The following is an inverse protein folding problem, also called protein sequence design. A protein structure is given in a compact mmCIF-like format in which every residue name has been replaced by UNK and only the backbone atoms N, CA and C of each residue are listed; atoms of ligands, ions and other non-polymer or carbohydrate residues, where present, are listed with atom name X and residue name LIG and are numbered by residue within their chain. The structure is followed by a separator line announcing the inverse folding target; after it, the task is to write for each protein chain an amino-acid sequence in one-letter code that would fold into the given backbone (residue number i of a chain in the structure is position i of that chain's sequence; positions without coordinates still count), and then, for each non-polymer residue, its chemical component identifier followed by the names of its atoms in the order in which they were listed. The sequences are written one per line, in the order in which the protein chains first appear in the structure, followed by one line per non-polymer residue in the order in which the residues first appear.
data_IF_006546015451
#
_entry.id   IF_006546015451
#
_cell.length_a   1.000
_cell.length_b   1.000
_cell.length_c   1.000
_cell.angle_alpha   90.00
_cell.angle_beta   90.00
_cell.angle_gamma   90.00
#
_symmetry.space_group_name_H-M   'P 1'
#
loop_
_entity.id
_entity.type
_entity.pdbx_description
1 polymer ?
#
# COMPACT_ATOMS: atom_id res chain seq x y z
N UNK A 1 9.73 -28.67 9.44
CA UNK A 1 10.87 -29.24 8.23
C UNK A 1 11.33 -30.65 8.59
N UNK A 2 12.44 -30.74 9.88
CA UNK A 2 12.64 -31.45 9.94
C UNK A 2 11.97 -32.94 10.96
N UNK A 3 10.49 -32.91 11.22
CA UNK A 3 9.48 -33.69 11.81
C UNK A 3 9.26 -34.08 10.24
N UNK A 4 8.68 -33.19 9.23
CA UNK A 4 7.65 -33.46 8.41
C UNK A 4 8.38 -32.98 7.59
N UNK A 5 9.14 -33.56 6.85
CA UNK A 5 10.29 -32.93 5.45
C UNK A 5 8.96 -33.00 4.12
N UNK A 6 7.88 -33.28 4.02
CA UNK A 6 6.83 -32.99 2.92
C UNK A 6 5.77 -32.38 3.27
N UNK A 7 5.83 -30.90 4.00
CA UNK A 7 5.05 -29.85 4.71
C UNK A 7 5.74 -28.59 3.45
N UNK A 8 4.95 -28.44 2.58
CA UNK A 8 5.07 -28.02 1.20
C UNK A 8 4.55 -26.09 2.48
N UNK A 9 3.78 -26.42 2.90
CA UNK A 9 3.19 -25.02 3.74
C UNK A 9 4.80 -24.17 4.67
N UNK A 10 5.10 -25.71 5.61
CA UNK A 10 6.70 -25.35 6.27
C UNK A 10 7.27 -24.42 5.30
N UNK A 11 7.68 -24.89 4.19
CA UNK A 11 8.70 -24.27 3.07
C UNK A 11 8.37 -23.10 2.72
N UNK A 12 6.90 -22.86 2.51
CA UNK A 12 6.42 -21.62 1.45
C UNK A 12 6.65 -20.27 3.17
N UNK A 13 6.41 -21.01 4.54
CA UNK A 13 6.74 -19.91 5.68
C UNK A 13 8.03 -19.71 5.59
N UNK A 14 8.95 -21.04 5.82
CA UNK A 14 10.65 -20.27 5.93
C UNK A 14 11.19 -19.85 4.73
N UNK A 15 10.25 -19.66 3.19
CA UNK A 15 10.65 -18.56 2.19
C UNK A 15 10.01 -16.85 2.45
N UNK A 16 9.08 -17.27 3.00
CA UNK A 16 8.56 -15.35 3.75
C UNK A 16 9.34 -15.34 4.48
N UNK A 17 10.21 -15.89 5.58
CA UNK A 17 11.10 -15.66 6.60
C UNK A 17 11.93 -15.12 6.25
N UNK A 18 13.03 -15.76 5.11
CA UNK A 18 13.76 -15.97 4.42
C UNK A 18 13.68 -14.33 3.39
N UNK A 19 12.80 -14.09 2.79
CA UNK A 19 12.60 -12.78 2.86
C UNK A 19 12.60 -11.78 3.18
N UNK A 20 12.35 -11.63 4.24
CA UNK A 20 11.60 -10.83 5.53
C UNK A 20 13.14 -10.22 5.96
N UNK A 21 13.86 -11.43 5.89
CA UNK A 21 15.37 -10.80 6.29
C UNK A 21 16.38 -10.45 5.32
N UNK A 22 15.67 -10.21 3.91
CA UNK A 22 16.87 -9.90 2.51
C UNK A 22 17.22 -11.18 1.98
N UNK A 23 16.79 -12.35 2.50
CA UNK A 23 17.75 -13.48 2.17
C UNK A 23 17.47 -14.11 0.86
N UNK A 24 17.08 -13.43 -0.39
CA UNK A 24 16.66 -13.31 -1.31
C UNK A 24 16.99 -15.01 -1.95
N UNK A 25 18.31 -15.65 -2.16
CA UNK A 25 18.47 -17.07 -2.62
C UNK A 25 17.98 -17.93 -1.71
N UNK A 26 18.02 -17.58 -0.45
CA UNK A 26 17.12 -19.01 0.44
C UNK A 26 15.60 -18.74 0.33
N UNK A 27 15.01 -17.61 -0.09
CA UNK A 27 13.66 -17.24 0.16
C UNK A 27 13.03 -17.91 -1.62
N UNK A 28 13.72 -18.20 -2.21
CA UNK A 28 13.89 -18.38 -3.88
C UNK A 28 13.89 -20.33 -3.49
N UNK A 29 14.56 -20.95 -3.10
CA UNK A 29 14.76 -21.80 -3.01
C UNK A 29 13.58 -22.56 -1.79
N UNK A 30 13.65 -22.27 -0.70
CA UNK A 30 12.05 -22.57 0.13
C UNK A 30 10.95 -22.56 -0.83
N UNK A 31 10.99 -21.51 -1.43
CA UNK A 31 9.36 -21.31 -2.53
C UNK A 31 9.36 -22.65 -3.54
N UNK A 32 10.79 -22.66 -4.42
CA UNK A 32 10.90 -24.27 -5.28
C UNK A 32 10.25 -24.78 -4.51
N UNK A 33 10.51 -25.36 -3.29
CA UNK A 33 11.20 -26.82 -2.59
C UNK A 33 9.29 -26.57 -2.19
N UNK A 34 8.51 -25.62 -2.22
CA UNK A 34 7.24 -25.90 -1.39
C UNK A 34 6.16 -26.16 -3.20
N UNK A 35 7.08 -25.18 -4.05
CA UNK A 35 6.23 -25.62 -5.03
C UNK A 35 6.48 -27.15 -5.95
N UNK A 36 7.40 -27.77 -5.48
CA UNK A 36 7.86 -29.08 -5.91
C UNK A 36 6.88 -30.39 -5.05
N UNK A 37 6.83 -30.03 -3.72
CA UNK A 37 6.01 -30.65 -2.93
C UNK A 37 4.49 -30.67 -2.82
N UNK A 38 3.95 -29.44 -3.19
CA UNK A 38 2.69 -29.23 -3.78
C UNK A 38 2.40 -28.22 -5.29
N UNK A 39 2.91 -29.10 -6.16
CA UNK A 39 2.75 -28.57 -7.48
C UNK A 39 1.29 -27.67 -7.72
N UNK A 40 0.14 -27.67 -6.81
CA UNK A 40 -0.91 -26.63 -6.86
C UNK A 40 -0.79 -25.39 -5.77
N UNK A 41 0.40 -25.16 -5.42
CA UNK A 41 0.41 -24.22 -4.14
C UNK A 41 0.54 -22.61 -4.71
N UNK A 42 -0.39 -21.99 -5.20
CA UNK A 42 -0.65 -20.84 -5.69
C UNK A 42 0.41 -19.94 -5.14
N UNK A 43 0.36 -19.80 -3.55
CA UNK A 43 0.83 -18.74 -2.78
C UNK A 43 2.11 -18.89 -3.25
N UNK A 44 2.91 -20.00 -3.28
CA UNK A 44 4.37 -20.26 -3.54
C UNK A 44 4.50 -20.03 -4.71
N UNK A 45 3.97 -20.14 -5.56
CA UNK A 45 4.19 -19.38 -7.11
C UNK A 45 4.20 -17.72 -7.35
N UNK A 46 3.43 -17.02 -6.24
CA UNK A 46 3.34 -15.59 -6.38
C UNK A 46 4.15 -15.02 -5.09
N UNK A 47 4.59 -15.70 -4.25
CA UNK A 47 5.91 -15.17 -3.90
C UNK A 47 7.09 -15.24 -4.68
N UNK A 48 7.17 -16.51 -4.88
CA UNK A 48 8.40 -16.90 -6.01
C UNK A 48 8.62 -15.89 -7.01
N UNK A 49 7.46 -15.60 -7.34
CA UNK A 49 7.62 -14.37 -8.71
C UNK A 49 7.66 -12.77 -8.25
N UNK A 50 7.61 -12.49 -6.90
CA UNK A 50 8.20 -11.26 -6.76
C UNK A 50 9.64 -11.20 -6.39
N UNK A 51 10.12 -11.64 -6.47
CA UNK A 51 11.98 -12.38 -6.03
C UNK A 51 12.26 -12.64 -6.88
N UNK A 52 11.88 -13.67 -7.98
CA UNK A 52 12.25 -14.06 -9.26
C UNK A 52 12.17 -13.89 -10.33
N UNK A 53 13.36 -13.57 -11.08
CA UNK A 53 13.49 -13.14 -12.25
C UNK A 53 13.52 -14.30 -13.67
N UNK A 54 12.54 -14.78 -14.13
CA UNK A 54 12.12 -15.69 -14.88
C UNK A 54 12.75 -16.11 -16.52
N UNK A 55 13.41 -16.90 -17.05
CA UNK A 55 14.09 -17.35 -18.21
C UNK A 55 13.42 -18.11 -18.56
N UNK A 56 13.74 -18.60 -20.25
CA UNK A 56 13.28 -19.33 -20.93
C UNK A 56 13.51 -20.73 -20.86
N UNK A 57 12.66 -21.43 -20.60
CA UNK A 57 13.03 -22.80 -19.71
C UNK A 57 12.87 -23.27 -18.45
N UNK A 58 12.75 -22.32 -17.66
CA UNK A 58 12.14 -22.09 -16.26
C UNK A 58 11.33 -23.60 -16.00
N UNK A 59 11.44 -24.48 -15.05
CA UNK A 59 10.45 -25.46 -14.97
C UNK A 59 8.50 -25.09 -14.18
N UNK A 60 9.43 -23.87 -13.71
CA UNK A 60 7.71 -23.30 -12.94
C UNK A 60 6.85 -22.81 -13.98
N UNK A 61 7.37 -22.56 -15.33
CA UNK A 61 6.97 -21.93 -16.46
C UNK A 61 5.31 -23.15 -17.06
N UNK A 62 6.06 -24.06 -17.06
CA UNK A 62 5.30 -25.35 -17.25
C UNK A 62 4.16 -26.11 -16.34
N UNK A 63 4.26 -25.64 -15.45
CA UNK A 63 3.64 -25.89 -14.29
C UNK A 63 2.60 -24.77 -13.45
N UNK A 64 3.28 -23.34 -14.03
CA UNK A 64 1.57 -22.45 -13.93
C UNK A 64 0.70 -22.71 -15.07
N UNK A 65 1.52 -22.90 -16.32
CA UNK A 65 0.61 -22.87 -17.72
C UNK A 65 -0.47 -24.06 -17.60
N UNK A 66 -0.26 -25.20 -16.88
CA UNK A 66 -1.06 -26.27 -16.80
C UNK A 66 -2.06 -26.16 -15.62
N UNK A 67 -1.61 -25.59 -14.33
CA UNK A 67 -1.87 -25.13 -12.72
C UNK A 67 -3.41 -24.08 -13.47
N UNK A 68 -2.96 -22.96 -14.53
CA UNK A 68 -3.66 -22.13 -14.61
C UNK A 68 -5.08 -22.61 -15.50
N UNK A 69 -5.23 -23.34 -16.22
CA UNK A 69 -5.68 -24.23 -16.94
C UNK A 69 -6.82 -25.22 -16.03
N UNK A 70 -6.78 -25.20 -14.92
CA UNK A 70 -7.17 -26.31 -13.89
C UNK A 70 -8.74 -25.31 -13.55
N UNK A 71 -9.61 -26.28 -14.21
CA UNK A 71 -11.43 -25.74 -13.87
C UNK A 71 -11.82 -26.06 -12.79
N UNK A 72 -10.71 -26.94 -11.39
CA UNK A 72 -11.58 -27.01 -9.93
C UNK A 72 -10.71 -25.66 -9.44
N UNK A 73 -9.80 -24.77 -10.06
CA UNK A 73 -9.20 -24.03 -9.57
C UNK A 73 -9.77 -22.53 -8.82
N UNK A 74 -10.17 -21.79 -7.69
CA UNK A 74 -10.79 -20.98 -7.05
C UNK A 74 -10.77 -19.89 -8.34
N UNK A 75 -11.56 -18.92 -7.95
CA UNK A 75 -11.82 -17.45 -8.88
C UNK A 75 -10.41 -16.91 -8.36
N UNK A 76 -10.37 -16.55 -6.51
CA UNK A 76 -9.35 -15.72 -6.61
C UNK A 76 -7.87 -16.54 -6.63
N UNK A 77 -7.55 -17.86 -6.17
CA UNK A 77 -6.45 -18.52 -6.87
C UNK A 77 -6.35 -18.02 -8.71
N UNK A 78 -7.16 -18.51 -9.39
CA UNK A 78 -6.83 -18.16 -10.94
C UNK A 78 -6.60 -17.18 -11.07
N UNK A 79 -6.90 -15.81 -10.26
CA UNK A 79 -6.47 -14.24 -10.36
C UNK A 79 -4.93 -14.08 -9.96
N UNK A 80 -4.66 -14.62 -8.70
CA UNK A 80 -3.12 -14.96 -8.32
C UNK A 80 -2.08 -15.43 -9.22
N UNK A 81 -2.72 -16.38 -10.30
CA UNK A 81 -1.71 -16.83 -11.48
C UNK A 81 -1.72 -16.06 -12.17
N UNK A 82 -2.94 -15.39 -12.58
CA UNK A 82 -2.58 -14.38 -14.02
C UNK A 82 -1.64 -13.27 -13.40
N UNK A 83 -1.51 -12.91 -12.57
CA UNK A 83 -0.81 -11.70 -12.29
C UNK A 83 0.70 -12.47 -12.44
N UNK A 84 0.98 -13.94 -11.76
CA UNK A 84 2.46 -14.39 -11.88
C UNK A 84 2.57 -14.76 -13.27
N UNK A 85 2.06 -14.91 -14.09
CA UNK A 85 1.99 -15.36 -15.35
C UNK A 85 2.30 -14.11 -16.27
N UNK A 86 1.62 -13.05 -15.79
CA UNK A 86 1.85 -11.61 -16.83
C UNK A 86 3.42 -11.15 -16.21
N UNK A 87 3.83 -11.16 -15.16
CA UNK A 87 5.26 -11.34 -14.46
C UNK A 87 6.07 -12.42 -15.46
N UNK A 88 5.95 -13.56 -15.42
CA UNK A 88 6.77 -14.69 -16.40
C UNK A 88 6.92 -14.04 -17.65
N UNK A 89 5.46 -13.57 -18.41
CA UNK A 89 5.72 -13.06 -19.61
C UNK A 89 6.47 -11.56 -19.99
N UNK A 90 6.17 -10.81 -18.65
CA UNK A 90 7.07 -9.51 -18.62
C UNK A 90 8.66 -9.77 -18.65
N UNK A 91 8.87 -10.64 -18.05
CA UNK A 91 10.19 -11.02 -18.09
C UNK A 91 11.04 -11.81 -19.50
N UNK A 92 10.38 -12.74 -20.00
CA UNK A 92 10.54 -13.21 -21.11
C UNK A 92 9.78 -12.32 -22.39
N UNK A 93 10.09 -10.99 -21.82
CA UNK A 93 10.09 -9.91 -23.71
C UNK A 93 8.03 -9.95 -23.83
N UNK A 94 7.34 -10.75 -23.25
CA UNK A 94 6.36 -11.23 -24.39
C UNK A 94 5.33 -9.94 -23.66
N UNK A 95 5.51 -8.90 -23.94
CA UNK A 95 4.24 -7.68 -23.46
C UNK A 95 3.15 -7.80 -23.46
N UNK A 96 2.70 -8.14 -24.61
CA UNK A 96 0.97 -7.84 -25.05
C UNK A 96 0.45 -9.46 -24.60
N UNK A 97 1.02 -10.24 -24.00
CA UNK A 97 0.39 -11.84 -23.18
C UNK A 97 0.65 -11.35 -21.86
N UNK A 98 1.47 -10.57 -21.10
CA UNK A 98 1.56 -9.62 -20.00
C UNK A 98 0.60 -8.97 -19.79
N UNK A 99 0.36 -8.03 -20.54
CA UNK A 99 -0.99 -7.35 -20.27
C UNK A 99 -1.98 -7.97 -20.91
N UNK A 100 -2.22 -8.94 -21.58
CA UNK A 100 -3.83 -9.90 -21.63
C UNK A 100 -4.10 -10.23 -20.21
N UNK A 101 -3.15 -10.83 -19.36
CA UNK A 101 -2.70 -11.45 -18.48
C UNK A 101 -3.28 -10.72 -17.08
N UNK A 102 -2.46 -9.36 -17.17
CA UNK A 102 -2.73 -8.17 -16.13
C UNK A 102 -4.47 -7.90 -16.37
N UNK A 103 -5.04 -8.00 -17.70
CA UNK A 103 -6.39 -7.63 -17.51
C UNK A 103 -7.52 -8.81 -17.26
N UNK A 104 -6.95 -9.87 -17.45
CA UNK A 104 -8.10 -10.99 -16.73
C UNK A 104 -7.96 -11.39 -15.31
N UNK A 105 -6.27 -10.86 -15.06
CA UNK A 105 -6.33 -11.45 -13.45
C UNK A 105 -7.28 -10.32 -12.67
N UNK A 106 -7.22 -8.33 -13.58
CA UNK A 106 -7.59 -7.73 -12.77
C UNK A 106 -9.30 -7.65 -13.00
N UNK A 107 -9.54 -8.47 -14.05
CA UNK A 107 -10.96 -8.85 -14.31
C UNK A 107 -11.95 -9.24 -12.94
N UNK A 108 -11.09 -10.15 -13.13
CA UNK A 108 -11.71 -11.33 -11.47
C UNK A 108 -11.22 -10.87 -10.27
N UNK A 109 -10.29 -10.11 -10.04
CA UNK A 109 -10.29 -9.67 -8.58
C UNK A 109 -11.07 -8.19 -8.25
N UNK A 110 -11.58 -7.30 -9.32
CA UNK A 110 -12.36 -6.29 -9.54
C UNK A 110 -13.97 -6.88 -9.24
N UNK A 111 -14.23 -7.80 -10.17
CA UNK A 111 -15.54 -8.89 -9.42
C UNK A 111 -15.32 -9.02 -8.25
N UNK A 112 -14.52 -9.79 -7.28
CA UNK A 112 -14.28 -10.56 -6.43
C UNK A 112 -14.28 -9.21 -5.29
N UNK A 113 -14.12 -8.35 -5.59
CA UNK A 113 -14.12 -7.31 -4.70
C UNK A 113 -15.12 -6.58 -4.69
N UNK A 114 -16.29 -6.65 -5.48
CA UNK A 114 -17.18 -6.02 -5.88
C UNK A 114 -17.23 -4.40 -6.31
N UNK A 115 -15.82 -3.97 -6.60
CA UNK A 115 -15.27 -2.80 -6.91
C UNK A 115 -16.21 -2.03 -7.63
N UNK A 116 -16.40 -0.43 -7.61
CA UNK A 116 -16.59 0.23 -8.74
C UNK A 116 -16.33 1.73 -8.19
N UNK A 117 -16.14 2.65 -8.98
CA UNK A 117 -15.31 3.51 -9.12
C UNK A 117 -16.36 4.66 -8.32
N UNK A 118 -17.48 4.62 -8.39
CA UNK A 118 -18.27 6.25 -8.08
C UNK A 118 -18.46 5.77 -6.47
N UNK A 119 -17.71 4.59 -5.83
CA UNK A 119 -17.79 4.33 -4.68
C UNK A 119 -16.35 5.41 -3.62
N UNK A 120 -15.44 5.60 -4.69
CA UNK A 120 -14.51 6.46 -4.32
C UNK A 120 -14.77 8.00 -4.51
N UNK A 121 -14.91 8.18 -5.39
CA UNK A 121 -15.67 9.24 -6.26
C UNK A 121 -16.89 9.66 -5.35
N UNK A 122 -18.21 9.16 -4.49
CA UNK A 122 -18.19 9.83 -3.25
C UNK A 122 -17.97 10.12 -1.66
N UNK A 123 -17.02 8.97 -1.70
CA UNK A 123 -16.01 8.91 -0.60
C UNK A 123 -15.05 10.62 -0.76
N UNK A 124 -14.10 10.59 -1.82
CA UNK A 124 -13.76 11.60 -2.06
C UNK A 124 -14.42 13.40 -2.08
N UNK A 125 -15.60 13.03 -2.47
CA UNK A 125 -16.29 14.43 -1.98
C UNK A 125 -16.75 14.20 -0.71
N UNK A 126 -17.25 13.14 0.07
CA UNK A 126 -17.74 13.42 1.47
C UNK A 126 -16.30 13.97 2.53
N UNK A 127 -15.04 13.68 2.21
CA UNK A 127 -13.92 13.88 2.71
C UNK A 127 -13.64 15.45 2.85
N UNK A 128 -14.18 15.79 1.66
CA UNK A 128 -13.89 17.99 0.84
C UNK A 128 -14.39 18.21 1.85
N UNK A 129 -15.93 17.92 2.39
CA UNK A 129 -16.98 17.81 2.55
C UNK A 129 -16.88 18.50 4.35
N UNK A 130 -16.47 17.15 4.74
CA UNK A 130 -16.08 16.61 6.16
C UNK A 130 -15.31 18.07 6.58
N UNK A 131 -14.09 17.95 5.98
CA UNK A 131 -13.10 18.99 5.95
C UNK A 131 -13.51 20.14 6.30
N UNK A 132 -14.24 20.86 5.17
CA UNK A 132 -14.68 22.24 5.27
C UNK A 132 -15.45 21.87 6.81
N UNK A 133 -16.37 21.17 7.24
CA UNK A 133 -16.91 21.61 8.45
C UNK A 133 -15.85 21.42 9.89
N UNK A 134 -14.83 20.82 9.98
CA UNK A 134 -13.74 20.49 10.89
C UNK A 134 -13.12 21.34 10.47
N UNK A 135 -13.00 22.00 9.99
CA UNK A 135 -11.77 23.50 9.95
C UNK A 135 -12.88 24.21 10.58
N UNK A 136 -13.89 24.95 10.27
CA UNK A 136 -14.84 25.60 10.93
C UNK A 136 -14.99 25.75 12.67
N UNK A 137 -15.06 24.20 12.70
CA UNK A 137 -14.45 24.08 14.49
C UNK A 137 -13.73 24.65 15.31
N UNK A 138 -13.87 25.09 16.06
CA UNK A 138 -13.70 25.84 17.84
C UNK A 138 -12.76 24.45 18.31
N UNK A 139 -11.94 24.00 18.31
CA UNK A 139 -11.48 22.98 19.30
C UNK A 139 -10.36 23.44 20.21
N UNK A 140 -10.90 22.81 21.81
CA UNK A 140 -9.89 23.55 22.66
C UNK A 140 -8.09 23.45 22.74
N UNK A 141 -7.55 24.77 23.10
CA UNK A 141 -6.25 24.59 23.24
C UNK A 141 -5.48 23.01 23.61
N UNK A 142 -4.72 22.33 22.87
CA UNK A 142 -4.10 21.53 23.03
C UNK A 142 -3.13 21.64 24.18
N UNK A 143 -3.38 20.39 25.47
CA UNK A 143 -2.49 20.65 26.66
C UNK A 143 -1.36 20.80 26.80
N UNK A 144 -0.54 19.58 25.28
CA UNK A 144 0.54 19.51 25.39
C UNK A 144 0.95 19.18 24.14
N UNK A 145 2.30 19.43 23.56
CA UNK A 145 2.55 19.33 22.78
C UNK A 145 2.62 17.75 21.94
N UNK A 146 2.89 17.19 21.03
CA UNK A 146 3.06 14.99 20.41
C UNK A 146 4.67 14.91 21.00
N UNK A 147 4.49 14.37 21.95
CA UNK A 147 5.85 13.46 22.28
C UNK A 147 5.47 12.07 22.44
N UNK A 148 6.07 10.94 21.56
CA UNK A 148 6.76 11.42 19.88
C UNK A 148 5.71 12.61 18.88
N UNK A 149 6.62 13.22 18.42
CA UNK A 149 6.44 14.20 17.07
C UNK A 149 5.95 13.15 15.86
N UNK A 150 4.64 12.93 15.40
CA UNK A 150 4.37 11.84 14.12
C UNK A 150 4.86 12.70 12.34
N UNK A 151 5.58 11.68 11.76
CA UNK A 151 6.20 12.32 10.53
C UNK A 151 5.26 11.66 9.60
N UNK A 152 4.33 11.55 8.89
CA UNK A 152 3.19 11.14 7.74
C UNK A 152 3.76 11.33 6.71
N UNK A 153 4.09 9.71 6.08
CA UNK A 153 4.59 9.50 4.88
C UNK A 153 3.24 9.47 3.80
N UNK A 154 2.80 9.84 3.00
CA UNK A 154 1.37 9.92 2.37
C UNK A 154 2.07 10.19 0.73
N UNK A 155 0.60 9.46 0.09
CA UNK A 155 0.73 9.33 -1.36
C UNK A 155 0.44 8.64 -2.44
N UNK A 156 -0.32 8.24 -3.46
CA UNK A 156 0.02 7.34 -4.25
C UNK A 156 0.47 6.26 -3.69
N UNK A 157 -0.30 4.78 -3.43
CA UNK A 157 0.66 3.30 -3.50
C UNK A 157 1.37 3.79 -4.74
N UNK A 158 2.65 2.92 -4.40
CA UNK A 158 4.01 2.46 -5.44
C UNK A 158 4.47 4.20 -6.06
N UNK A 159 4.18 5.05 -5.24
CA UNK A 159 4.85 6.63 -5.92
C UNK A 159 6.09 6.79 -4.94
N UNK A 160 6.64 5.79 -4.23
CA UNK A 160 7.95 5.37 -3.53
C UNK A 160 7.90 6.27 -2.01
N UNK A 161 7.02 6.19 -1.34
CA UNK A 161 6.86 6.21 -0.29
C UNK A 161 7.71 5.15 1.26
N UNK A 162 7.81 4.02 0.81
CA UNK A 162 8.75 3.07 0.93
C UNK A 162 10.31 3.86 1.52
N UNK A 163 11.14 4.47 0.31
CA UNK A 163 12.37 4.71 0.18
C UNK A 163 12.29 6.41 1.37
N UNK A 164 11.70 6.74 0.47
CA UNK A 164 11.04 8.18 1.42
C UNK A 164 11.15 7.88 3.20
N UNK A 165 10.60 6.93 3.72
CA UNK A 165 10.84 6.48 5.01
C UNK A 165 12.08 5.77 5.32
N UNK A 166 12.80 5.62 4.53
CA UNK A 166 13.77 4.56 4.86
C UNK A 166 15.13 5.60 4.61
N UNK A 167 15.21 6.77 3.82
CA UNK A 167 15.70 7.98 3.69
C UNK A 167 15.31 8.94 5.32
N UNK A 168 14.09 9.14 5.22
CA UNK A 168 14.22 9.56 6.79
C UNK A 168 14.24 9.22 8.30
N UNK A 169 13.91 7.93 7.85
CA UNK A 169 14.33 7.30 9.41
C UNK A 169 15.72 6.43 9.55
N UNK A 170 17.00 6.90 8.48
CA UNK A 170 17.83 6.78 8.76
C UNK A 170 18.99 8.20 9.75
N UNK A 171 17.76 8.86 10.22
CA UNK A 171 18.56 10.02 11.02
C UNK A 171 18.14 9.01 12.21
N UNK A 172 19.01 9.00 13.31
CA UNK A 172 19.18 8.69 14.69
C UNK A 172 18.12 8.92 15.48
N UNK A 173 17.47 10.40 15.27
CA UNK A 173 16.14 10.71 15.99
C UNK A 173 15.04 10.00 15.73
N UNK A 174 14.69 9.46 14.58
CA UNK A 174 13.49 9.51 13.61
C UNK A 174 13.53 7.99 14.09
N UNK A 175 12.51 6.96 14.38
CA UNK A 175 12.16 5.47 14.17
C UNK A 175 11.19 5.21 13.17
N UNK A 176 11.49 4.28 11.92
CA UNK A 176 10.69 4.06 10.72
C UNK A 176 9.80 3.25 11.59
N UNK A 177 8.27 3.48 11.50
CA UNK A 177 7.49 2.59 11.99
C UNK A 177 6.50 1.69 11.39
N UNK A 178 6.38 2.08 9.62
CA UNK A 178 6.40 1.53 8.47
C UNK A 178 4.76 1.56 8.45
N UNK A 179 3.89 0.72 7.66
CA UNK A 179 2.17 1.19 7.63
C UNK A 179 1.53 1.06 9.09
N UNK A 180 1.23 2.04 9.63
CA UNK A 180 0.30 2.17 10.63
C UNK A 180 -0.79 2.60 9.99
N UNK A 181 -1.82 1.78 10.18
CA UNK A 181 -3.33 1.82 9.79
C UNK A 181 -4.39 2.28 11.00
N UNK A 182 -3.43 2.46 11.57
CA UNK A 182 -4.10 3.47 12.94
C UNK A 182 -5.11 4.88 12.95
N UNK A 183 -4.03 5.97 12.08
CA UNK A 183 -4.74 6.60 11.89
C UNK A 183 -6.18 6.63 10.86
N UNK A 184 -6.25 5.98 9.92
CA UNK A 184 -7.61 5.68 9.01
C UNK A 184 -8.60 4.52 10.28
N UNK A 185 -8.27 3.99 10.94
CA UNK A 185 -9.04 3.34 11.84
C UNK A 185 -10.02 4.16 12.92
N UNK A 186 -9.38 5.43 13.28
CA UNK A 186 -9.76 6.22 14.08
C UNK A 186 -10.48 7.33 13.01
N UNK A 187 -9.92 7.59 11.72
CA UNK A 187 -10.55 8.74 11.51
C UNK A 187 -11.70 8.62 9.96
N UNK A 188 -11.67 7.10 9.67
CA UNK A 188 -12.42 6.75 8.65
C UNK A 188 -14.09 7.30 8.24
N UNK A 189 -14.68 6.55 9.28
CA UNK A 189 -15.91 6.80 9.43
C UNK A 189 -16.33 8.65 9.61
N UNK A 190 -15.49 9.50 10.36
CA UNK A 190 -15.67 11.16 10.39
C UNK A 190 -15.36 11.49 9.12
N UNK A 191 -14.36 10.90 8.30
CA UNK A 191 -13.57 11.59 7.17
C UNK A 191 -14.78 10.97 6.25
N UNK A 192 -15.24 9.95 5.83
CA UNK A 192 -16.92 9.63 5.10
C UNK A 192 -17.78 10.03 5.28
N UNK A 193 -17.97 10.97 6.68
CA UNK A 193 -19.26 12.00 6.91
C UNK A 193 -20.18 10.88 7.67
N UNK A 194 -20.21 9.60 8.06
CA UNK A 194 -21.02 8.62 8.27
C UNK A 194 -20.71 9.12 9.74
N UNK A 195 -19.83 9.79 10.24
CA UNK A 195 -19.85 10.15 11.73
C UNK A 195 -19.56 11.48 11.85
N UNK A 196 -20.45 12.29 12.81
CA UNK A 196 -20.39 14.07 13.02
C UNK A 196 -19.06 13.95 13.51
N UNK A 197 -18.49 14.53 12.72
CA UNK A 197 -16.87 15.62 13.41
C UNK A 197 -17.11 16.62 14.21
N UNK A 198 -17.00 16.16 15.40
CA UNK A 198 -17.08 16.71 16.68
C UNK A 198 -15.86 16.92 17.44
N UNK A 199 -15.44 18.56 17.82
CA UNK A 199 -14.50 18.73 18.43
C UNK A 199 -14.07 17.50 19.34
N UNK A 200 -14.83 17.19 19.97
CA UNK A 200 -14.39 15.84 21.31
C UNK A 200 -13.85 14.74 20.97
N UNK A 201 -14.17 14.35 19.41
CA UNK A 201 -13.84 13.04 18.58
C UNK A 201 -12.45 13.36 17.53
N UNK A 202 -11.67 14.58 17.61
CA UNK A 202 -10.88 14.68 17.58
C UNK A 202 -10.26 14.97 18.29
N UNK A 203 -10.24 15.45 19.48
CA UNK A 203 -9.28 15.19 20.68
C UNK A 203 -9.03 13.90 21.29
N UNK A 204 -10.15 12.88 21.16
CA UNK A 204 -10.34 11.38 21.16
C UNK A 204 -9.15 10.88 20.34
N UNK A 205 -9.18 10.96 18.69
CA UNK A 205 -8.52 10.54 18.19
C UNK A 205 -7.14 11.22 18.42
N UNK A 206 -6.38 12.22 18.78
CA UNK A 206 -5.19 12.72 19.50
C UNK A 206 -5.09 11.77 20.38
N UNK A 207 -5.64 11.73 21.23
CA UNK A 207 -5.11 10.73 22.73
C UNK A 207 -4.91 9.52 22.45
N UNK A 208 -5.41 8.51 21.31
CA UNK A 208 -5.44 7.35 21.21
C UNK A 208 -4.39 7.41 20.46
N UNK A 209 -4.13 8.02 19.10
CA UNK A 209 -3.21 7.49 17.91
C UNK A 209 -1.59 7.98 19.30
N UNK A 210 -1.99 9.25 19.50
CA UNK A 210 -0.54 9.49 20.49
C UNK A 210 -0.03 8.48 21.37
N UNK A 211 -1.03 8.10 22.05
CA UNK A 211 -0.77 6.74 22.88
C UNK A 211 -0.40 5.29 22.27
N UNK A 212 -0.29 5.19 21.17
CA UNK A 212 -0.14 3.57 20.31
C UNK A 212 1.56 4.26 19.91
N UNK A 213 1.50 5.78 19.63
CA UNK A 213 2.36 6.09 19.02
C UNK A 213 3.84 6.27 20.12
N UNK A 214 3.57 6.39 21.25
CA UNK A 214 4.74 6.39 22.01
C UNK A 214 4.91 5.27 22.82
N UNK A 215 3.83 4.21 22.44
CA UNK A 215 4.34 2.34 22.91
C UNK A 215 5.59 1.99 21.78
N UNK A 216 5.32 2.55 20.53
CA UNK A 216 6.18 2.38 19.39
C UNK A 216 7.54 3.06 19.29
N UNK A 217 7.43 3.97 20.04
CA UNK A 217 8.60 5.25 20.07
C UNK A 217 9.58 4.56 19.84
N UNK A 218 10.22 3.76 21.11
CA UNK A 218 11.31 3.49 21.79
C UNK A 218 12.39 4.58 22.35
N UNK A 219 11.59 5.52 22.36
CA UNK A 219 12.27 6.96 23.14
C UNK A 219 12.52 7.47 21.83
N UNK A 220 12.08 7.43 20.64
CA UNK A 220 12.98 8.76 19.69
C UNK A 220 11.78 9.57 19.56
N UNK A 221 12.25 11.05 19.30
CA UNK A 221 11.53 11.77 19.62
C UNK A 221 10.34 12.08 17.96
N UNK A 222 10.71 11.76 17.13
CA UNK A 222 10.14 11.30 15.73
C UNK A 222 9.79 10.10 15.71
N UNK A 223 8.58 9.79 14.71
CA UNK A 223 8.13 8.11 14.36
C UNK A 223 7.83 8.29 13.31
N UNK A 224 7.67 7.60 12.01
CA UNK A 224 7.18 7.53 10.81
C UNK A 224 5.66 7.27 10.99
N UNK A 225 4.84 7.58 10.39
CA UNK A 225 3.59 6.29 9.49
C UNK A 225 3.52 6.34 8.07
N UNK A 226 4.03 6.04 7.80
CA UNK A 226 4.05 5.65 5.91
C UNK A 226 3.34 4.92 5.60
N UNK A 227 2.09 5.77 5.85
CA UNK A 227 0.79 4.73 5.07
C UNK A 227 0.37 5.98 3.69
N UNK A 228 0.52 5.22 2.83
CA UNK A 228 0.52 6.30 1.75
C UNK A 228 -1.28 6.36 1.67
N UNK A 229 -2.19 5.65 1.75
CA UNK A 229 -4.02 6.47 1.88
C UNK A 229 -3.84 7.42 3.09
N UNK A 230 -3.06 7.96 4.19
CA UNK A 230 -3.38 8.94 4.57
C UNK A 230 -3.53 10.32 4.26
N UNK A 231 -3.36 10.15 2.86
CA UNK A 231 -3.29 11.59 2.48
C UNK A 231 -5.31 11.56 1.87
N UNK A 232 -5.89 10.49 2.33
CA UNK A 232 -7.88 10.78 2.83
C UNK A 232 -7.83 11.52 3.94
N UNK A 233 -7.20 11.45 5.07
CA UNK A 233 -7.26 12.14 6.20
C UNK A 233 -6.36 13.24 6.08
N UNK A 234 -5.64 14.22 5.74
CA UNK A 234 -5.13 15.05 5.80
C UNK A 234 -5.51 16.09 6.76
N UNK A 235 -7.07 16.57 6.35
CA UNK A 235 -7.53 18.07 6.93
C UNK A 235 -8.08 17.00 8.91
N UNK A 236 -8.30 16.30 9.17
CA UNK A 236 -8.25 15.68 10.04
C UNK A 236 -6.56 14.98 10.62
N UNK A 237 -5.61 15.06 10.08
CA UNK A 237 -4.05 15.05 10.93
C UNK A 237 -3.91 16.42 11.30
N UNK A 238 -3.76 17.49 10.54
CA UNK A 238 -3.63 18.66 10.90
C UNK A 238 -4.40 19.54 12.38
N UNK A 239 -5.80 18.42 11.91
CA UNK A 239 -6.65 19.18 13.78
C UNK A 239 -6.32 18.08 14.55
N UNK A 240 -6.16 17.14 14.31
CA UNK A 240 -5.94 16.83 15.59
C UNK A 240 -4.46 16.65 16.09
N UNK A 241 -3.55 16.95 15.11
CA UNK A 241 -1.83 16.54 15.36
C UNK A 241 -1.38 17.44 14.79
N UNK A 242 -1.21 19.05 15.46
CA UNK A 242 -0.95 20.31 14.56
C UNK A 242 0.81 20.39 14.36
N UNK A 243 0.88 19.44 15.34
CA UNK A 243 2.77 19.71 15.31
C UNK A 243 3.22 18.55 14.38
N UNK A 244 2.57 17.63 13.48
CA UNK A 244 2.71 16.62 12.75
C UNK A 244 3.58 17.28 11.73
N UNK A 245 4.31 16.63 10.91
CA UNK A 245 5.01 16.93 9.75
C UNK A 245 4.41 15.62 8.60
N UNK A 246 4.05 16.27 7.84
CA UNK A 246 3.66 15.99 6.36
C UNK A 246 4.22 16.00 5.15
N UNK A 247 4.89 14.59 4.58
CA UNK A 247 5.55 14.87 3.61
C UNK A 247 4.75 13.77 2.38
N UNK A 248 4.17 14.34 1.65
CA UNK A 248 3.17 14.24 0.38
C UNK A 248 4.14 14.05 -1.04
N UNK A 249 4.46 12.42 -1.23
CA UNK A 249 5.65 11.73 -2.14
C UNK A 249 4.98 12.20 -3.36
N UNK A 250 5.11 12.77 -4.21
CA UNK A 250 4.91 12.84 -5.91
C UNK A 250 5.59 11.99 -6.62
N UNK A 251 5.32 11.18 -7.64
CA UNK A 251 5.66 10.67 -8.89
C UNK A 251 5.06 10.57 -10.49
N UNK A 252 5.78 10.43 -11.27
CA UNK A 252 5.47 10.55 -12.53
C UNK A 252 4.00 9.67 -12.42
N UNK A 253 2.97 10.23 -12.93
CA UNK A 253 1.58 9.84 -13.02
C UNK A 253 1.57 8.30 -13.36
N UNK A 254 2.12 8.32 -14.72
CA UNK A 254 2.12 7.17 -16.13
C UNK A 254 2.46 5.82 -15.32
N UNK A 255 3.93 6.06 -14.38
CA UNK A 255 4.34 5.55 -13.77
C UNK A 255 3.82 4.91 -12.85
N UNK A 256 3.38 5.69 -11.85
CA UNK A 256 2.32 5.56 -10.70
C UNK A 256 1.35 4.47 -11.13
N UNK A 257 0.54 4.79 -12.01
CA UNK A 257 -0.77 4.42 -12.20
C UNK A 257 -0.20 2.72 -13.17
N UNK A 258 0.67 2.33 -13.91
CA UNK A 258 0.96 1.77 -14.54
C UNK A 258 1.63 0.92 -13.46
N UNK A 259 2.36 1.22 -12.48
CA UNK A 259 3.11 0.27 -10.88
C UNK A 259 1.70 -0.40 -10.65
N UNK A 260 0.64 0.60 -10.45
CA UNK A 260 -0.54 0.19 -9.71
C UNK A 260 -1.38 -0.88 -10.17
N UNK A 261 -1.33 -0.95 -11.69
CA UNK A 261 -2.25 -2.11 -12.39
C UNK A 261 -1.84 -2.95 -12.59
N UNK A 262 -0.02 -3.39 -12.04
CA UNK A 262 0.54 -4.71 -12.54
C UNK A 262 0.68 -5.28 -11.37
N UNK A 263 0.49 -4.50 -10.42
CA UNK A 263 0.57 -5.65 -8.77
C UNK A 263 -0.31 -6.08 -8.30
N UNK A 264 -0.23 -7.22 -7.72
CA UNK A 264 -1.54 -7.59 -7.07
C UNK A 264 -1.31 -7.27 -5.64
N UNK A 265 -2.64 -6.69 -5.19
CA UNK A 265 -2.61 -6.10 -3.51
C UNK A 265 -3.64 -7.45 -2.96
N UNK A 266 -2.82 -7.87 -2.01
CA UNK A 266 -3.50 -8.61 -0.75
C UNK A 266 -4.80 -7.71 0.23
N UNK A 267 -4.74 -6.82 0.39
CA UNK A 267 -5.69 -5.86 0.56
C UNK A 267 -6.74 -5.71 -0.32
N UNK A 268 -7.66 -5.33 0.55
CA UNK A 268 -9.28 -5.33 -0.26
C UNK A 268 -9.61 -4.04 -1.09
N UNK A 269 -8.69 -2.52 -0.11
CA UNK A 269 -9.10 -1.35 -0.18
C UNK A 269 -8.41 -1.04 -1.77
N UNK A 270 -7.67 -1.56 -2.28
CA UNK A 270 -7.23 -1.20 -3.69
C UNK A 270 -7.64 -1.62 -5.16
N UNK A 271 -9.12 -1.67 -4.61
CA UNK A 271 -10.20 -2.27 -6.05
C UNK A 271 -10.12 -1.34 -6.83
N UNK A 272 -9.91 0.14 -6.93
CA UNK A 272 -9.26 0.83 -8.44
C UNK A 272 -7.95 0.05 -9.38
N UNK A 273 -7.12 -0.40 -8.74
CA UNK A 273 -5.92 -0.84 -8.93
C UNK A 273 -6.17 -1.90 -10.54
N UNK A 274 -6.94 -2.70 -10.68
CA UNK A 274 -7.62 -3.73 -11.20
C UNK A 274 -8.28 -3.23 -12.41
N UNK A 275 -8.41 -1.99 -12.89
CA UNK A 275 -8.75 -1.68 -13.88
C UNK A 275 -8.19 -0.31 -14.48
N UNK A 276 -7.42 -0.02 -15.93
CA UNK A 276 -6.89 0.96 -16.31
C UNK A 276 -7.33 2.31 -15.89
N UNK A 277 -8.44 2.12 -16.35
CA UNK A 277 -9.90 3.37 -16.44
C UNK A 277 -10.18 3.72 -14.84
N UNK A 278 -10.45 2.48 -14.17
CA UNK A 278 -10.45 3.37 -12.54
C UNK A 278 -9.15 3.53 -12.33
N UNK A 279 -7.68 2.76 -12.44
CA UNK A 279 -6.66 3.57 -12.27
C UNK A 279 -6.64 5.46 -12.45
N UNK A 280 -6.66 5.61 -13.63
CA UNK A 280 -6.74 6.78 -14.08
C UNK A 280 -7.71 7.56 -13.70
N UNK A 281 -9.16 7.22 -13.14
CA UNK A 281 -10.24 7.98 -12.80
C UNK A 281 -9.74 7.93 -10.63
N UNK A 282 -9.54 7.08 -10.70
CA UNK A 282 -8.56 7.49 -8.77
C UNK A 282 -7.52 7.99 -8.29
N UNK A 283 -6.82 7.86 -10.02
CA UNK A 283 -5.59 9.14 -9.36
C UNK A 283 -6.03 10.62 -9.78
N UNK A 284 -6.98 11.05 -10.55
CA UNK A 284 -7.58 12.33 -11.01
C UNK A 284 -8.04 12.40 -9.49
N UNK A 285 -8.91 11.91 -8.73
CA UNK A 285 -9.53 12.12 -7.76
C UNK A 285 -8.35 11.88 -6.23
N UNK A 286 -7.37 11.61 -6.50
CA UNK A 286 -6.23 11.88 -5.47
C UNK A 286 -5.57 13.42 -5.65
N UNK A 287 -5.15 13.29 -7.52
CA UNK A 287 -4.48 14.82 -7.53
C UNK A 287 -5.57 15.88 -7.46
N UNK A 288 -6.86 15.87 -7.04
CA UNK A 288 -7.86 17.11 -7.14
C UNK A 288 -8.27 16.95 -5.55
N UNK A 289 -7.56 15.81 -4.87
CA UNK A 289 -8.06 15.76 -3.10
C UNK A 289 -6.64 16.54 -2.78
N UNK A 290 -5.26 16.12 -3.70
CA UNK A 290 -4.10 17.04 -2.73
C UNK A 290 -3.86 18.40 -3.20
N UNK A 291 -4.75 18.61 -4.43
CA UNK A 291 -4.71 20.19 -4.66
C UNK A 291 -5.12 20.41 -4.04
N UNK A 292 -6.71 20.24 -3.48
CA UNK A 292 -7.38 21.27 -2.15
C UNK A 292 -6.57 21.44 -0.88
N UNK A 293 -5.93 19.80 -0.29
CA UNK A 293 -4.80 20.30 0.43
C UNK A 293 -4.28 21.47 0.59
N UNK A 294 -3.52 21.12 -0.41
CA UNK A 294 -2.36 22.31 -0.46
C UNK A 294 -2.81 23.73 -0.68
N UNK A 295 -3.73 23.68 -0.92
CA UNK A 295 -4.40 25.11 -1.22
C UNK A 295 -5.07 25.58 0.11
N UNK A 296 -5.20 24.58 0.72
CA UNK A 296 -5.88 24.59 3.02
C UNK A 296 -4.60 24.90 3.71
N UNK A 297 -3.64 24.33 3.59
CA UNK A 297 -2.65 23.94 4.52
C UNK A 297 -1.44 23.95 4.00
N UNK A 298 -0.92 24.51 2.38
CA UNK A 298 0.28 24.35 1.75
C UNK A 298 0.89 24.34 2.33
N UNK A 299 1.61 25.08 3.67
CA UNK A 299 2.71 25.88 4.50
C UNK A 299 2.88 24.12 5.48
N UNK A 300 1.68 23.25 5.72
CA UNK A 300 2.14 22.07 6.59
C UNK A 300 2.44 21.19 5.96
N UNK A 301 2.50 21.13 4.45
CA UNK A 301 2.34 19.79 3.82
C UNK A 301 3.83 20.11 2.79
N UNK A 302 5.21 19.57 3.12
CA UNK A 302 6.29 19.30 2.26
C UNK A 302 5.70 18.45 1.14
N UNK A 303 6.01 18.80 -0.06
CA UNK A 303 5.91 18.01 -1.73
C UNK A 303 7.28 17.34 -2.01
N UNK A 304 7.43 16.97 -1.65
CA UNK A 304 9.04 15.62 -2.24
C UNK A 304 8.40 15.10 -3.77
N UNK A 305 9.03 15.40 -4.77
CA UNK A 305 9.50 14.56 -5.96
C UNK A 305 10.16 13.26 -5.77
N UNK A 306 9.48 12.41 -5.87
CA UNK A 306 10.15 10.65 -6.11
C UNK A 306 11.45 10.76 -7.15
N UNK A 307 10.78 11.31 -8.73
CA UNK A 307 11.67 11.12 -9.33
C UNK A 307 12.75 12.14 -9.60
N UNK A 308 12.50 13.08 -9.42
CA UNK A 308 13.78 14.23 -9.11
C UNK A 308 14.75 13.87 -7.84
N UNK A 309 14.33 13.10 -6.91
CA UNK A 309 15.18 12.61 -5.56
C UNK A 309 16.00 11.26 -6.81
N UNK A 310 15.56 10.81 -6.91
CA UNK A 310 16.29 9.30 -8.03
C UNK A 310 17.26 10.38 -8.44
N UNK A 311 17.57 11.16 -8.95
CA UNK A 311 17.97 11.67 -10.07
C UNK A 311 19.18 12.42 -9.35
N UNK A 312 19.03 13.36 -8.15
CA UNK A 312 19.62 14.15 -7.35
C UNK A 312 19.57 14.22 -6.02
N UNK A 313 20.50 13.14 -5.95
CA UNK A 313 20.11 12.91 -4.67
C UNK A 313 21.75 13.24 -3.47
N UNK A 314 22.24 15.00 -3.91
CA UNK A 314 23.17 15.51 -3.29
C UNK A 314 21.99 16.82 -2.72
#
# INVERSE_FOLDING_TARGET
IALKPDYAEAFHNMGSAFQDEGKMDQAKEAYNNAIILKPDFVMAFHHLSVIKTFAKGDPQIRSLEKLITNPELSELDRCRLFFVSAKVQEDLGQLDKSFGDLKQGGRLRKKLLNYRIQQDQRLFTDIKQTASIVKQQSIAPLADPADPVPIFILGMPRSGTSLIEQVVSSHNEVLGAGELELFGQLAAEIASGNKIAEPKQVLEIRQVYLQELQKLSEGHPYVTDKFPHNFLYVGLIIRALPEAKIIHVTRNAAATCWSNFKTYFSSNGLGYSYDLKDVVAYYRLYEDLMRYWHRQYGKLIYRLDYDLLTVNQE
#
